data_IF_509831406869
#
_entry.id   IF_509831406869
#
_cell.length_a   1.000
_cell.length_b   1.000
_cell.length_c   1.000
_cell.angle_alpha   90.00
_cell.angle_beta   90.00
_cell.angle_gamma   90.00
#
_symmetry.space_group_name_H-M   'P 1'
#
loop_
_entity.id
_entity.type
_entity.pdbx_description
1 polymer ?
#
# COMPACT_ATOMS: atom_id res chain seq x y z
N UNK A 1 23.83 1.87 39.31
CA UNK A 1 23.54 1.61 38.31
C UNK A 1 22.24 1.42 37.32
N UNK A 2 21.76 2.68 36.61
CA UNK A 2 19.99 2.67 36.19
C UNK A 2 20.71 2.07 34.83
N UNK A 3 19.38 0.87 34.61
CA UNK A 3 19.84 0.01 33.55
C UNK A 3 19.71 1.18 32.07
N UNK A 4 19.49 1.00 31.00
CA UNK A 4 18.93 1.76 30.19
C UNK A 4 18.23 1.25 29.39
N UNK A 5 16.77 1.57 30.15
CA UNK A 5 15.56 1.74 29.97
C UNK A 5 15.49 1.37 28.13
N UNK A 6 15.18 0.09 27.37
CA UNK A 6 15.19 -0.17 26.40
C UNK A 6 14.46 0.61 25.48
N UNK A 7 14.95 1.43 24.60
CA UNK A 7 14.28 2.49 23.56
C UNK A 7 13.46 2.04 22.31
N UNK A 8 13.33 0.54 22.44
CA UNK A 8 12.85 -0.82 21.54
C UNK A 8 10.86 -0.17 22.02
N UNK A 9 11.09 -0.09 23.31
CA UNK A 9 9.56 0.21 23.62
C UNK A 9 8.43 1.50 23.51
N UNK A 10 9.81 2.44 23.11
CA UNK A 10 8.79 4.02 22.85
C UNK A 10 8.98 4.11 21.43
N UNK A 11 9.52 3.41 20.50
CA UNK A 11 9.39 3.97 18.83
C UNK A 11 7.96 3.43 18.60
N UNK A 12 7.40 4.34 17.76
CA UNK A 12 6.10 4.22 17.02
C UNK A 12 6.23 4.54 15.59
N UNK A 13 6.87 3.46 14.76
CA UNK A 13 7.02 4.03 13.29
C UNK A 13 5.69 3.97 12.78
N UNK A 14 5.49 4.73 11.49
CA UNK A 14 4.35 4.48 11.10
C UNK A 14 4.42 3.65 10.09
N UNK A 15 3.37 2.38 9.98
CA UNK A 15 3.42 1.16 8.98
C UNK A 15 2.00 0.97 8.32
N UNK A 16 2.89 0.35 7.20
CA UNK A 16 1.29 0.36 6.35
C UNK A 16 1.76 -1.39 5.19
N UNK A 17 0.98 -1.81 4.56
CA UNK A 17 1.50 -3.20 4.07
C UNK A 17 1.21 -3.18 2.67
N UNK A 18 1.93 -3.50 1.22
CA UNK A 18 1.86 -3.27 0.15
C UNK A 18 2.34 -4.40 -0.71
N UNK A 19 2.06 -4.10 -2.32
CA UNK A 19 2.59 -4.75 -2.89
C UNK A 19 3.62 -3.99 -3.73
N UNK A 20 4.56 -4.46 -3.97
CA UNK A 20 5.69 -3.07 -4.42
C UNK A 20 5.53 -3.88 -5.80
N UNK A 21 5.79 -2.76 -6.55
CA UNK A 21 5.66 -2.68 -8.57
C UNK A 21 6.74 -3.09 -8.74
N UNK A 22 6.83 -3.95 -9.88
CA UNK A 22 8.11 -4.29 -11.00
C UNK A 22 8.53 -2.86 -11.40
N UNK A 23 10.20 -3.38 -11.67
CA UNK A 23 10.76 -2.19 -11.66
C UNK A 23 10.56 -1.80 -13.03
N UNK A 24 10.13 -2.05 -14.48
CA UNK A 24 9.82 -2.20 -15.75
C UNK A 24 8.42 -1.05 -15.12
N UNK A 25 7.38 -1.51 -14.49
CA UNK A 25 5.89 -0.98 -14.06
C UNK A 25 6.19 0.58 -13.38
N UNK A 26 7.11 0.79 -12.76
CA UNK A 26 7.43 1.99 -11.68
C UNK A 26 7.86 3.08 -12.92
N UNK A 27 8.91 2.30 -13.99
CA UNK A 27 9.22 3.36 -14.75
C UNK A 27 8.27 3.79 -16.31
N UNK A 28 8.17 3.16 -16.48
CA UNK A 28 6.39 3.46 -17.05
C UNK A 28 5.21 4.36 -16.82
N UNK A 29 5.10 3.92 -15.48
CA UNK A 29 4.09 5.06 -14.73
C UNK A 29 5.15 6.46 -14.15
N UNK A 30 6.44 6.39 -14.29
CA UNK A 30 6.81 7.43 -13.79
C UNK A 30 7.15 8.53 -15.35
N UNK A 31 7.06 8.05 -16.39
CA UNK A 31 7.32 8.48 -17.86
C UNK A 31 5.41 8.88 -18.09
N UNK A 32 5.03 8.20 -17.39
CA UNK A 32 3.33 8.66 -17.92
C UNK A 32 2.70 10.19 -17.00
N UNK A 33 3.28 9.73 -15.89
CA UNK A 33 3.63 11.02 -14.92
C UNK A 33 4.01 12.27 -15.06
N UNK A 34 5.10 11.79 -16.13
CA UNK A 34 5.75 13.31 -16.12
C UNK A 34 5.18 14.01 -17.61
N UNK A 35 3.90 13.24 -17.92
CA UNK A 35 2.82 13.92 -18.99
C UNK A 35 1.54 14.58 -18.33
N UNK A 36 1.77 14.49 -16.92
CA UNK A 36 0.44 14.91 -16.40
C UNK A 36 0.71 16.51 -15.31
N UNK A 37 0.46 17.52 -15.91
CA UNK A 37 0.27 18.77 -15.45
C UNK A 37 -0.97 19.08 -14.44
N UNK A 38 -0.77 20.01 -13.44
CA UNK A 38 -1.55 20.81 -12.16
C UNK A 38 -1.49 19.98 -11.14
N UNK A 39 -0.40 18.80 -10.65
CA UNK A 39 -0.63 18.05 -9.70
C UNK A 39 1.02 17.14 -9.21
N UNK A 40 1.05 17.52 -7.97
CA UNK A 40 2.25 16.55 -7.65
C UNK A 40 2.44 15.17 -8.33
N UNK A 41 3.82 14.66 -8.76
CA UNK A 41 4.06 13.07 -8.39
C UNK A 41 3.85 12.68 -7.48
N UNK A 42 3.65 11.54 -7.41
CA UNK A 42 4.29 10.42 -6.44
C UNK A 42 5.51 10.23 -6.96
N UNK A 43 6.71 9.99 -6.59
CA UNK A 43 7.87 9.45 -6.30
C UNK A 43 8.21 7.88 -7.00
N UNK A 44 9.02 7.44 -7.49
CA UNK A 44 9.04 6.28 -8.44
C UNK A 44 9.02 5.18 -7.48
N UNK A 45 9.91 5.26 -6.34
CA UNK A 45 10.33 4.80 -5.21
C UNK A 45 9.28 4.82 -3.71
N UNK A 46 7.93 5.64 -4.27
CA UNK A 46 6.78 5.15 -3.49
C UNK A 46 5.58 5.04 -4.22
N UNK A 47 5.92 4.34 -5.23
CA UNK A 47 4.40 3.93 -6.56
C UNK A 47 4.51 2.78 -5.91
N UNK A 48 3.58 1.79 -5.61
CA UNK A 48 3.02 0.82 -4.84
C UNK A 48 1.24 1.02 -4.71
N UNK A 49 1.01 -0.74 -4.73
CA UNK A 49 -0.72 -1.06 -4.41
C UNK A 49 -0.73 -0.89 -2.86
N UNK A 50 -1.65 -0.33 -2.39
CA UNK A 50 -1.66 -0.82 -0.33
C UNK A 50 -2.63 -1.63 -0.69
N UNK A 51 -2.25 -2.22 0.70
CA UNK A 51 -2.90 -3.31 1.23
C UNK A 51 -3.62 -2.85 2.44
N UNK A 52 -2.92 -2.40 3.65
CA UNK A 52 -3.44 -1.97 4.67
C UNK A 52 -2.58 -1.17 5.41
N UNK A 53 -3.17 0.13 5.98
CA UNK A 53 -2.39 1.25 6.37
C UNK A 53 -2.65 0.84 8.02
N UNK A 54 -1.56 0.65 8.63
CA UNK A 54 -1.52 0.21 10.34
C UNK A 54 -1.41 1.80 11.22
N UNK A 55 -0.68 2.64 10.52
CA UNK A 55 -0.49 3.99 11.26
C UNK A 55 0.51 3.20 12.35
N UNK A 56 0.46 4.02 13.59
CA UNK A 56 1.51 4.12 14.11
C UNK A 56 1.46 2.92 15.05
N UNK A 57 2.55 2.00 15.04
CA UNK A 57 2.91 0.84 15.72
C UNK A 57 3.84 1.25 16.92
N UNK A 58 4.05 0.17 17.94
CA UNK A 58 5.19 0.17 18.75
C UNK A 58 6.11 -0.94 17.82
N UNK A 59 7.38 -0.33 17.91
CA UNK A 59 8.53 -1.32 17.35
C UNK A 59 8.55 -2.57 17.37
N UNK A 60 8.66 -3.21 18.76
CA UNK A 60 7.88 -4.74 19.12
C UNK A 60 6.77 -4.80 18.52
N UNK A 61 6.03 -4.63 17.94
CA UNK A 61 4.80 -5.35 17.08
C UNK A 61 5.78 -5.77 15.32
N UNK A 62 6.57 -5.16 14.96
CA UNK A 62 7.05 -5.09 13.63
C UNK A 62 7.35 -6.59 13.44
N UNK A 63 8.38 -7.32 14.03
CA UNK A 63 8.22 -8.56 14.11
C UNK A 63 7.49 -9.82 13.87
N UNK A 64 6.29 -9.44 14.97
CA UNK A 64 4.94 -10.60 14.73
C UNK A 64 4.65 -9.64 13.14
N UNK A 65 4.50 -8.80 12.66
CA UNK A 65 4.03 -8.17 11.49
C UNK A 65 4.18 -8.92 10.39
N UNK A 66 6.13 -9.13 10.20
CA UNK A 66 6.96 -9.30 9.50
C UNK A 66 6.59 -11.03 9.25
N UNK A 67 6.54 -11.29 10.52
CA UNK A 67 6.12 -12.84 10.19
C UNK A 67 4.96 -13.34 9.56
N UNK A 68 3.79 -12.77 9.77
CA UNK A 68 2.67 -12.70 9.47
C UNK A 68 2.60 -13.02 8.04
N UNK A 69 3.31 -11.00 7.37
CA UNK A 69 3.34 -11.15 5.76
C UNK A 69 4.41 -12.03 4.94
N UNK A 70 4.96 -12.70 5.43
CA UNK A 70 6.56 -14.20 5.20
C UNK A 70 5.24 -15.36 5.31
N UNK A 71 4.64 -15.46 6.10
CA UNK A 71 4.08 -16.89 6.00
C UNK A 71 2.73 -16.67 4.89
N UNK A 72 1.63 -15.37 4.44
CA UNK A 72 1.07 -14.99 3.34
C UNK A 72 1.62 -15.27 2.66
N UNK A 73 3.03 -14.43 2.04
CA UNK A 73 3.61 -14.00 0.88
C UNK A 73 4.22 -15.50 0.36
N UNK A 74 4.46 -16.70 1.03
CA UNK A 74 5.20 -17.77 1.29
C UNK A 74 3.77 -18.98 0.16
N UNK A 75 2.84 -18.72 0.63
CA UNK A 75 1.54 -19.62 0.20
C UNK A 75 0.67 -18.58 -1.37
N UNK A 76 1.93 -17.48 -1.63
CA UNK A 76 0.62 -16.62 -2.29
C UNK A 76 1.59 -16.65 -3.49
N UNK A 77 0.78 -17.36 -4.80
CA UNK A 77 0.75 -16.53 -6.40
C UNK A 77 0.70 -15.44 -6.82
N UNK A 78 2.23 -14.78 -7.35
CA UNK A 78 2.10 -13.26 -8.00
C UNK A 78 0.94 -13.62 -8.57
N UNK A 79 0.62 -11.92 -7.90
CA UNK A 79 -1.19 -11.70 -8.64
C UNK A 79 -0.77 -10.98 -10.36
N UNK A 80 -1.64 -10.86 -11.04
CA UNK A 80 -1.55 -9.88 -12.04
C UNK A 80 -2.95 -9.22 -11.71
N UNK A 81 -2.44 -7.71 -12.10
CA UNK A 81 -3.09 -6.05 -11.76
C UNK A 81 -3.34 -5.60 -13.07
N UNK A 82 -4.09 -5.79 -13.76
CA UNK A 82 -4.43 -4.84 -14.69
C UNK A 82 -5.20 -3.11 -14.63
N UNK A 83 -4.01 -2.11 -14.73
CA UNK A 83 -4.65 -1.05 -14.90
C UNK A 83 -5.89 -0.62 -16.10
N UNK A 84 -6.84 -0.24 -15.26
CA UNK A 84 -8.01 -0.45 -15.90
C UNK A 84 -8.75 1.32 -16.19
N UNK A 85 -8.60 2.31 -15.38
CA UNK A 85 -9.04 3.65 -15.18
C UNK A 85 -8.02 4.53 -14.48
N UNK A 86 -8.31 5.83 -14.65
CA UNK A 86 -7.75 6.87 -13.38
C UNK A 86 -8.66 7.11 -13.02
N UNK A 87 -8.39 7.32 -11.66
CA UNK A 87 -9.84 8.04 -10.75
C UNK A 87 -8.82 8.99 -9.67
N UNK A 88 -9.82 10.47 -9.62
CA UNK A 88 -9.38 11.47 -8.60
C UNK A 88 -10.62 11.16 -6.99
N UNK A 89 -9.46 11.53 -6.41
CA UNK A 89 -10.33 11.88 -4.82
C UNK A 89 -10.37 13.06 -4.72
N UNK A 90 -10.57 13.47 -3.34
CA UNK A 90 -10.35 14.75 -2.94
C UNK A 90 -8.87 15.49 -2.68
N UNK A 91 -7.89 14.34 -2.95
CA UNK A 91 -6.52 14.72 -2.64
C UNK A 91 -5.38 13.96 -3.18
N UNK A 92 -5.79 13.14 -4.16
CA UNK A 92 -5.00 12.00 -5.10
C UNK A 92 -5.41 11.89 -5.94
N UNK A 93 -4.80 11.28 -6.99
CA UNK A 93 -4.92 11.02 -8.09
C UNK A 93 -4.51 9.19 -8.05
N UNK A 94 -5.31 8.49 -8.68
CA UNK A 94 -5.21 6.99 -8.41
C UNK A 94 -5.18 6.14 -10.29
N UNK A 95 -4.36 5.38 -10.25
CA UNK A 95 -4.64 4.20 -11.34
C UNK A 95 -5.41 3.07 -10.67
N UNK A 96 -6.77 3.16 -10.67
CA UNK A 96 -7.33 1.79 -10.16
C UNK A 96 -7.01 0.47 -11.64
N UNK A 97 -6.61 -0.39 -10.43
CA UNK A 97 -6.63 -1.93 -11.35
C UNK A 97 -7.28 -2.63 -11.25
N UNK A 98 -7.71 -3.71 -11.86
CA UNK A 98 -8.82 -5.35 -12.06
C UNK A 98 -7.80 -5.76 -12.13
N UNK A 99 -8.20 -6.99 -10.70
CA UNK A 99 -7.51 -8.72 -10.45
C UNK A 99 -8.38 -9.90 -10.95
N UNK A 100 -8.34 -9.82 -12.40
CA UNK A 100 -9.14 -10.86 -13.02
C UNK A 100 -9.64 -11.52 -12.38
N UNK A 101 -8.41 -12.81 -11.85
CA UNK A 101 -8.13 -13.87 -11.16
C UNK A 101 -8.49 -13.60 -9.59
N UNK A 102 -8.79 -12.60 -9.30
CA UNK A 102 -9.12 -12.18 -7.69
C UNK A 102 -8.00 -12.78 -7.12
N UNK A 103 -6.54 -12.85 -7.53
CA UNK A 103 -5.62 -13.53 -6.85
C UNK A 103 -5.05 -12.48 -5.87
N UNK A 104 -5.03 -11.04 -6.18
CA UNK A 104 -4.60 -9.65 -5.31
C UNK A 104 -5.54 -9.77 -4.08
N UNK A 105 -6.53 -9.92 -4.51
CA UNK A 105 -7.87 -9.74 -3.29
C UNK A 105 -7.98 -10.78 -2.55
N UNK A 106 -7.71 -12.33 -2.67
CA UNK A 106 -6.93 -12.99 -1.55
C UNK A 106 -5.97 -12.80 -1.08
N UNK A 107 -4.74 -12.11 -1.87
CA UNK A 107 -3.96 -12.30 -1.03
C UNK A 107 -3.91 -11.14 0.53
N UNK A 108 -4.79 -9.88 -0.05
CA UNK A 108 -4.94 -9.11 0.76
C UNK A 108 -6.04 -9.30 2.07
N UNK A 109 -7.26 -10.46 1.29
CA UNK A 109 -7.64 -10.30 2.78
C UNK A 109 -6.82 -11.29 3.65
N UNK A 110 -6.23 -12.47 3.59
CA UNK A 110 -5.20 -13.74 4.27
C UNK A 110 -4.10 -12.09 5.22
N UNK A 111 -3.35 -11.33 4.19
CA UNK A 111 -2.90 -10.86 5.07
C UNK A 111 -4.21 -9.73 5.93
N UNK A 112 -5.44 -9.28 5.71
CA UNK A 112 -6.26 -8.64 6.38
C UNK A 112 -6.05 -9.75 7.86
N UNK A 113 -6.64 -10.66 7.47
CA UNK A 113 -7.27 -11.93 8.49
C UNK A 113 -6.35 -12.56 10.01
N UNK A 114 -4.72 -12.02 9.26
CA UNK A 114 -3.40 -12.09 10.12
C UNK A 114 -3.80 -11.14 10.52
N UNK A 115 -3.63 -9.87 10.48
CA UNK A 115 -2.93 -8.52 10.67
C UNK A 115 -4.16 -8.55 11.97
N UNK A 116 -5.41 -8.89 11.64
CA UNK A 116 -6.45 -8.76 12.73
C UNK A 116 -6.51 -9.53 13.96
N UNK A 117 -5.93 -11.07 13.08
CA UNK A 117 -5.84 -11.64 14.74
C UNK A 117 -4.20 -11.63 15.76
N UNK A 118 -3.66 -10.83 14.91
CA UNK A 118 -2.84 -9.99 15.63
C UNK A 118 -3.28 -8.49 16.58
N UNK A 119 -4.01 -7.95 15.97
CA UNK A 119 -4.90 -6.52 16.85
C UNK A 119 -4.00 -5.55 16.35
N UNK A 120 -3.35 -5.67 15.28
CA UNK A 120 -2.77 -4.54 14.91
C UNK A 120 -3.81 -3.81 13.47
N UNK A 121 -4.32 -4.38 13.34
CA UNK A 121 -5.10 -3.95 12.16
C UNK A 121 -6.58 -3.82 11.94
N UNK A 122 -7.59 -2.96 11.68
CA UNK A 122 -9.40 -3.27 11.76
C UNK A 122 -9.55 -3.27 10.31
N UNK A 123 -10.03 -3.87 9.85
CA UNK A 123 -10.47 -3.67 8.49
C UNK A 123 -11.25 -2.77 7.85
N UNK A 124 -11.38 -2.31 6.86
CA UNK A 124 -12.10 -1.27 6.07
C UNK A 124 -13.36 -1.84 5.97
N UNK A 125 -14.92 -1.47 5.87
CA UNK A 125 -15.71 -1.70 5.79
C UNK A 125 -16.35 -1.86 4.17
N UNK A 126 -15.46 -0.84 3.24
CA UNK A 126 -15.56 -1.07 1.98
C UNK A 126 -14.76 -2.48 1.27
N UNK A 127 -14.89 -3.05 0.45
CA UNK A 127 -14.60 -4.34 -0.38
C UNK A 127 -12.98 -2.96 -0.72
N UNK A 128 -11.77 -3.75 -0.43
CA UNK A 128 -10.53 -3.08 -1.60
C UNK A 128 -10.42 -3.19 -2.96
N UNK A 129 -9.36 -2.55 -2.50
CA UNK A 129 -9.69 -1.95 -4.23
C UNK A 129 -8.25 -1.82 -4.72
N UNK A 130 -7.81 -2.48 -5.53
CA UNK A 130 -6.34 -2.17 -6.00
C UNK A 130 -5.69 -1.14 -7.17
N UNK A 131 -5.37 -0.04 -6.40
CA UNK A 131 -4.75 1.01 -6.90
C UNK A 131 -3.39 1.88 -6.76
N UNK A 132 -2.81 2.32 -7.68
CA UNK A 132 -1.71 2.98 -7.27
C UNK A 132 -2.07 4.26 -7.18
N UNK A 133 -1.52 5.02 -5.94
CA UNK A 133 -1.55 6.87 -5.94
C UNK A 133 -0.66 7.06 -6.97
N UNK A 134 -0.92 8.06 -7.63
CA UNK A 134 -0.12 8.59 -8.41
C UNK A 134 0.11 9.96 -8.74
N UNK A 135 -0.84 10.08 -8.20
CA UNK A 135 -0.49 12.25 -8.03
C UNK A 135 -0.86 12.66 -6.93
N UNK A 136 -0.55 13.57 -6.18
CA UNK A 136 -1.22 14.57 -4.90
C UNK A 136 -1.48 15.84 -5.36
N UNK A 137 -2.36 16.39 -4.84
CA UNK A 137 -2.87 17.97 -4.83
C UNK A 137 -3.81 18.23 -3.97
N UNK A 138 -3.53 19.85 -3.46
CA UNK A 138 -4.52 20.28 -2.71
C UNK A 138 -6.16 20.77 -3.38
N UNK A 139 -6.39 20.76 -4.95
CA UNK A 139 -7.38 21.22 -5.34
C UNK A 139 -7.73 20.36 -6.58
N UNK A 140 -8.48 19.58 -6.91
CA UNK A 140 -8.88 18.30 -8.30
C UNK A 140 -8.47 18.82 -9.23
N UNK A 141 -7.46 18.51 -9.88
CA UNK A 141 -6.66 19.11 -11.09
C UNK A 141 -8.10 18.65 -12.50
N UNK A 142 -8.90 17.68 -12.05
CA UNK A 142 -9.86 17.15 -13.33
C UNK A 142 -9.41 16.20 -14.46
N UNK A 143 -8.23 15.62 -14.25
CA UNK A 143 -7.22 14.91 -15.30
C UNK A 143 -8.56 13.61 -15.80
N UNK A 144 -8.15 13.74 -17.31
CA UNK A 144 -8.52 12.53 -17.86
C UNK A 144 -7.48 12.08 -18.93
N UNK A 145 -6.74 11.84 -18.28
CA UNK A 145 -5.32 10.98 -19.25
C UNK A 145 -5.63 9.96 -19.74
#
# INVERSE_FOLDING_TARGET
MSSPASVAGRERPRLFVAFPLPRDTVVRLAEWQGRLTGARTVPPGNLHVTLAFLGARPAEELDAISDALQEAAARAKRPLLTPVRYRETRSVGMVVCDDDEGRATRIAEDVFERLEQLGVYERERRRWLPHITVLRFRERPRLDP
#
